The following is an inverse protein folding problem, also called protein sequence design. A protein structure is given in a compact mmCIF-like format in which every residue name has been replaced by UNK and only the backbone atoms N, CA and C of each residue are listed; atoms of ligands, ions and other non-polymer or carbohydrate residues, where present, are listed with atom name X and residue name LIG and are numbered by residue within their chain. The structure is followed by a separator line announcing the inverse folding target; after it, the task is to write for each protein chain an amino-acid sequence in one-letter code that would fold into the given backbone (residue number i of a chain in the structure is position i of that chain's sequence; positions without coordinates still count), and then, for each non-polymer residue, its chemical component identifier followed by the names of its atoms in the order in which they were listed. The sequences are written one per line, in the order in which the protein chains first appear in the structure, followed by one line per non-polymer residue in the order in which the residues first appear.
data_IF_732266887514
#
_entry.id   IF_732266887514
#
_cell.length_a   1.000
_cell.length_b   1.000
_cell.length_c   1.000
_cell.angle_alpha   90.00
_cell.angle_beta   90.00
_cell.angle_gamma   90.00
#
_symmetry.space_group_name_H-M   'P 1'
#
loop_
_entity.id
_entity.type
_entity.pdbx_description
1 polymer ?
#
# COMPACT_ATOMS: atom_id res chain seq x y z
N UNK A 1 -66.10 -30.39 -27.29
CA UNK A 1 -65.07 -30.16 -27.26
C UNK A 1 -63.81 -29.18 -27.70
N UNK A 2 -64.34 -27.71 -27.58
CA UNK A 2 -63.28 -27.21 -28.05
C UNK A 2 -63.22 -25.88 -26.92
N UNK A 3 -63.82 -26.26 -25.69
CA UNK A 3 -63.16 -25.20 -24.62
C UNK A 3 -62.41 -25.85 -23.63
N UNK A 4 -61.90 -27.11 -24.10
CA UNK A 4 -60.29 -27.35 -23.53
C UNK A 4 -59.66 -26.76 -23.73
N UNK A 5 -59.58 -26.77 -25.28
CA UNK A 5 -58.22 -25.93 -25.76
C UNK A 5 -58.18 -24.89 -25.80
N UNK A 6 -58.93 -24.35 -25.33
CA UNK A 6 -58.33 -22.78 -25.11
C UNK A 6 -57.60 -21.95 -23.77
N UNK A 7 -57.90 -23.22 -22.69
CA UNK A 7 -57.10 -22.92 -21.20
C UNK A 7 -55.68 -23.47 -21.26
N UNK A 8 -55.34 -24.87 -22.16
CA UNK A 8 -53.83 -24.69 -22.26
C UNK A 8 -52.82 -23.50 -22.53
N UNK A 9 -53.68 -22.39 -24.07
CA UNK A 9 -52.22 -21.71 -24.28
C UNK A 9 -52.07 -20.12 -23.83
N UNK A 10 -52.71 -20.09 -22.35
CA UNK A 10 -52.58 -19.31 -21.64
C UNK A 10 -51.70 -18.93 -20.05
N UNK A 11 -51.47 -20.81 -20.16
CA UNK A 11 -49.77 -21.22 -19.08
C UNK A 11 -48.82 -21.37 -19.22
N UNK A 12 -48.57 -21.31 -20.62
CA UNK A 12 -46.77 -21.74 -20.96
C UNK A 12 -47.12 -20.05 -21.34
N UNK A 13 -47.22 -18.38 -20.93
CA UNK A 13 -46.76 -17.28 -21.30
C UNK A 13 -46.53 -16.54 -20.13
N UNK A 14 -47.08 -17.25 -18.61
CA UNK A 14 -45.86 -16.32 -17.14
C UNK A 14 -44.23 -16.67 -16.96
N UNK A 15 -44.28 -17.86 -17.62
CA UNK A 15 -43.00 -19.18 -17.14
C UNK A 15 -41.36 -18.05 -17.43
N UNK A 16 -41.54 -17.60 -18.52
CA UNK A 16 -40.27 -16.81 -19.02
C UNK A 16 -40.28 -14.70 -18.74
N UNK A 17 -40.74 -15.12 -17.57
CA UNK A 17 -40.10 -13.56 -17.30
C UNK A 17 -39.66 -13.52 -15.77
N UNK A 18 -38.24 -14.65 -15.56
CA UNK A 18 -37.61 -14.88 -14.82
C UNK A 18 -36.23 -14.16 -14.94
N UNK A 19 -36.00 -13.36 -14.43
CA UNK A 19 -34.26 -12.88 -14.12
C UNK A 19 -33.55 -12.48 -15.42
N UNK A 20 -33.62 -11.68 -16.42
CA UNK A 20 -32.93 -10.66 -16.64
C UNK A 20 -31.90 -10.19 -15.32
N UNK A 21 -31.43 -10.57 -14.46
CA UNK A 21 -30.87 -9.59 -13.78
C UNK A 21 -30.05 -9.11 -14.58
N UNK A 22 -29.85 -7.05 -14.97
CA UNK A 22 -29.09 -6.11 -15.64
C UNK A 22 -27.45 -6.81 -14.85
N UNK A 23 -26.52 -7.44 -15.89
CA UNK A 23 -25.22 -7.36 -16.04
C UNK A 23 -25.01 -6.30 -15.57
N UNK A 24 -25.10 -5.42 -14.60
CA UNK A 24 -23.85 -4.08 -14.53
C UNK A 24 -22.77 -4.50 -14.79
N UNK A 25 -22.52 -3.57 -16.09
CA UNK A 25 -21.36 -3.65 -16.81
C UNK A 25 -20.14 -3.46 -15.69
N UNK A 26 -19.37 -4.44 -15.15
CA UNK A 26 -18.39 -4.32 -14.15
C UNK A 26 -17.46 -3.11 -14.80
N UNK A 27 -16.97 -1.97 -13.44
CA UNK A 27 -16.18 -1.43 -13.36
C UNK A 27 -15.19 -1.36 -13.08
N UNK A 28 -14.09 -1.40 -14.85
CA UNK A 28 -12.83 -1.47 -15.00
C UNK A 28 -12.41 -0.92 -13.73
N UNK A 29 -11.17 -1.20 -12.95
CA UNK A 29 -10.10 -0.47 -11.97
C UNK A 29 -8.52 -1.10 -12.15
N UNK A 30 -8.14 0.08 -12.69
CA UNK A 30 -6.94 -0.23 -12.51
C UNK A 30 -6.19 0.60 -11.41
N UNK A 31 -5.33 -0.68 -10.76
CA UNK A 31 -4.78 -0.51 -9.14
C UNK A 31 -3.13 -0.11 -9.29
N UNK A 32 -3.03 0.51 -9.24
CA UNK A 32 -1.19 0.69 -9.10
C UNK A 32 -0.71 0.41 -8.07
N UNK A 33 0.18 -0.78 -7.72
CA UNK A 33 1.15 -0.47 -6.42
C UNK A 33 1.75 -0.15 -5.87
N UNK A 34 2.45 0.14 -4.88
CA UNK A 34 3.53 1.08 -4.24
C UNK A 34 4.81 0.55 -4.77
N UNK A 35 4.97 -1.00 -5.54
CA UNK A 35 5.88 -1.50 -5.67
C UNK A 35 5.55 -2.81 -6.43
N UNK A 36 7.25 -3.67 -6.75
CA UNK A 36 7.21 -4.58 -7.48
C UNK A 36 6.02 -5.30 -6.52
N UNK A 37 5.28 -6.73 -6.94
CA UNK A 37 4.63 -7.44 -6.01
C UNK A 37 5.47 -8.58 -5.14
N UNK A 38 5.04 -8.48 -3.91
CA UNK A 38 5.57 -9.52 -2.86
C UNK A 38 4.56 -9.63 -1.61
N UNK A 39 4.73 -10.32 -0.86
CA UNK A 39 3.86 -10.68 0.13
C UNK A 39 2.79 -9.81 0.61
N UNK A 40 3.17 -8.88 0.78
CA UNK A 40 2.23 -7.51 1.00
C UNK A 40 0.91 -7.08 0.18
N UNK A 41 1.16 -7.47 -0.69
CA UNK A 41 0.05 -7.38 -2.12
C UNK A 41 -0.67 -8.81 -2.08
N UNK A 42 -0.34 -9.82 -1.42
CA UNK A 42 -1.42 -11.05 -1.27
C UNK A 42 -2.75 -10.93 -1.03
N UNK A 43 -3.06 -10.02 -0.36
CA UNK A 43 -4.77 -10.11 0.10
C UNK A 43 -5.48 -9.53 -1.51
N UNK A 44 -4.82 -8.88 -2.31
CA UNK A 44 -5.12 -7.96 -3.57
C UNK A 44 -5.28 -9.45 -4.65
N UNK A 45 -4.27 -9.95 -4.15
CA UNK A 45 -4.42 -11.26 -5.03
C UNK A 45 -5.64 -12.22 -4.86
N UNK A 46 -5.29 -13.05 -3.72
CA UNK A 46 -6.04 -13.70 -3.38
C UNK A 46 -8.07 -13.17 -3.29
N UNK A 47 -8.50 -11.60 -3.37
CA UNK A 47 -9.61 -11.50 -3.33
C UNK A 47 -9.88 -11.47 -4.45
N UNK A 48 -9.29 -10.92 -5.50
CA UNK A 48 -9.35 -11.06 -7.10
C UNK A 48 -9.50 -13.03 -7.65
N UNK A 49 -8.86 -13.70 -6.91
CA UNK A 49 -8.86 -14.95 -7.50
C UNK A 49 -9.74 -15.65 -6.92
N UNK A 50 -10.71 -14.97 -5.98
CA UNK A 50 -11.67 -15.41 -4.98
C UNK A 50 -13.03 -14.91 -5.37
N UNK A 51 -12.96 -14.26 -6.96
CA UNK A 51 -13.49 -13.38 -7.21
C UNK A 51 -14.25 -12.26 -6.21
N UNK A 52 -13.96 -12.01 -5.21
CA UNK A 52 -14.58 -11.17 -4.42
C UNK A 52 -14.93 -9.45 -5.34
N UNK A 53 -14.04 -9.00 -5.95
CA UNK A 53 -14.18 -8.12 -6.53
C UNK A 53 -15.23 -8.12 -7.48
N UNK A 54 -14.90 -9.32 -8.63
CA UNK A 54 -15.48 -9.28 -9.37
C UNK A 54 -16.96 -9.25 -9.01
N UNK A 55 -17.71 -10.21 -7.89
CA UNK A 55 -18.99 -10.17 -7.35
C UNK A 55 -19.54 -9.20 -6.71
N UNK A 56 -18.35 -8.28 -6.19
CA UNK A 56 -18.42 -6.28 -6.12
C UNK A 56 -19.17 -6.02 -7.41
N UNK A 57 -19.04 -6.22 -8.39
CA UNK A 57 -19.37 -5.56 -9.81
C UNK A 57 -17.79 -4.97 -10.35
N UNK A 58 -16.40 -5.34 -10.04
CA UNK A 58 -15.15 -4.30 -10.16
C UNK A 58 -14.70 -5.89 -11.09
N UNK A 59 -13.88 -5.06 -11.92
CA UNK A 59 -12.60 -5.80 -12.71
C UNK A 59 -11.54 -5.35 -12.89
N UNK A 60 -11.01 -6.05 -11.83
CA UNK A 60 -9.43 -5.25 -10.99
C UNK A 60 -8.83 -5.56 -11.78
N UNK A 61 -7.57 -4.47 -12.22
CA UNK A 61 -6.66 -5.10 -12.82
C UNK A 61 -5.25 -4.45 -11.69
N UNK A 62 -4.52 -5.40 -11.34
CA UNK A 62 -3.13 -4.65 -10.98
C UNK A 62 -1.69 -4.48 -11.52
N UNK A 63 -1.37 -3.22 -11.24
CA UNK A 63 -0.04 -2.82 -11.86
C UNK A 63 1.17 -2.83 -10.70
N UNK A 64 2.21 -3.40 -11.43
CA UNK A 64 3.26 -3.64 -10.62
C UNK A 64 3.77 -1.88 -10.40
N UNK A 65 4.06 -1.22 -9.27
CA UNK A 65 4.55 0.38 -8.88
C UNK A 65 6.11 0.08 -9.14
N UNK A 66 6.23 1.64 -9.16
CA UNK A 66 7.82 1.64 -9.09
C UNK A 66 8.05 2.77 -7.77
N UNK A 67 7.34 2.42 -6.44
CA UNK A 67 7.62 3.71 -5.68
C UNK A 67 6.23 4.12 -5.37
N UNK A 68 6.16 4.93 -4.01
CA UNK A 68 5.02 5.22 -3.55
C UNK A 68 4.83 6.73 -4.24
N UNK A 69 5.61 7.20 -4.65
CA UNK A 69 5.76 8.87 -5.53
C UNK A 69 5.39 8.53 -6.37
N UNK A 70 5.92 7.57 -7.15
CA UNK A 70 5.04 7.23 -8.74
C UNK A 70 4.06 6.71 -8.43
N UNK A 71 3.22 5.95 -7.77
CA UNK A 71 1.90 5.70 -7.64
C UNK A 71 1.23 7.19 -7.65
N UNK A 72 1.52 7.45 -6.39
CA UNK A 72 0.53 9.15 -5.97
C UNK A 72 0.06 10.22 -7.22
N UNK A 73 1.65 10.02 -7.64
CA UNK A 73 1.61 11.29 -9.39
C UNK A 73 0.31 10.18 -10.16
N UNK A 74 0.28 9.20 -10.20
CA UNK A 74 -0.31 8.51 -11.59
C UNK A 74 -1.84 8.59 -11.03
N UNK A 75 -1.97 8.07 -9.74
CA UNK A 75 -3.18 8.61 -9.48
C UNK A 75 -3.99 9.54 -9.45
N UNK A 76 -3.10 10.83 -9.31
CA UNK A 76 -3.27 12.46 -8.48
C UNK A 76 -3.57 12.69 -10.34
N UNK A 77 -2.79 12.03 -11.61
CA UNK A 77 -3.35 12.45 -12.81
C UNK A 77 -4.58 11.56 -13.22
N UNK A 78 -5.18 10.98 -12.98
CA UNK A 78 -6.54 10.09 -12.70
C UNK A 78 -5.76 8.95 -14.11
N UNK A 79 -4.63 9.05 -14.23
CA UNK A 79 -4.02 7.17 -15.09
C UNK A 79 -4.34 6.05 -14.62
N UNK A 80 -4.37 5.73 -13.28
CA UNK A 80 -4.49 4.75 -11.80
C UNK A 80 -5.50 5.69 -11.35
N UNK A 81 -7.26 5.03 -11.24
CA UNK A 81 -8.36 5.69 -10.38
C UNK A 81 -7.87 5.14 -9.17
N UNK A 82 -7.49 4.55 -8.53
CA UNK A 82 -6.66 4.01 -7.36
C UNK A 82 -5.51 3.52 -7.24
N UNK A 83 -4.52 3.92 -6.20
CA UNK A 83 -3.68 2.95 -5.60
C UNK A 83 -3.33 3.20 -4.72
N UNK A 84 -1.95 2.36 -4.12
CA UNK A 84 -1.76 1.61 -3.03
C UNK A 84 0.40 2.71 -2.96
N UNK A 85 0.07 3.93 -1.92
CA UNK A 85 1.01 4.44 -1.54
C UNK A 85 1.31 4.89 -0.28
N UNK A 86 2.65 5.13 0.39
CA UNK A 86 2.91 5.29 1.77
C UNK A 86 2.23 7.32 2.34
N UNK A 87 1.18 6.93 2.81
CA UNK A 87 0.60 8.31 3.64
C UNK A 87 1.36 9.55 3.61
N UNK A 88 2.53 9.87 4.01
CA UNK A 88 3.21 10.62 4.26
C UNK A 88 3.75 10.92 2.46
N UNK A 89 3.91 10.29 1.65
CA UNK A 89 4.27 10.88 0.20
C UNK A 89 3.02 11.42 -0.61
N UNK A 90 1.71 10.82 0.08
CA UNK A 90 0.49 11.26 -0.40
C UNK A 90 0.07 12.88 -0.16
N UNK A 91 0.63 12.92 1.05
CA UNK A 91 0.38 14.29 1.72
C UNK A 91 1.08 15.15 1.43
N UNK A 92 2.51 14.74 1.10
CA UNK A 92 3.53 15.53 0.98
C UNK A 92 3.17 15.80 -0.63
N UNK A 93 2.62 15.15 -1.44
CA UNK A 93 2.42 15.42 -3.33
C UNK A 93 1.18 16.17 -3.52
N UNK A 94 0.41 16.29 -2.41
CA UNK A 94 -0.97 16.70 -2.25
C UNK A 94 -0.39 18.23 -1.78
N UNK A 95 -0.03 18.73 -1.07
CA UNK A 95 0.54 19.47 -0.80
C UNK A 95 1.57 20.81 -2.12
N UNK A 96 1.62 19.63 -3.41
CA UNK A 96 2.31 19.99 -4.46
C UNK A 96 1.26 19.63 -5.62
N UNK A 97 0.28 19.64 -5.27
CA UNK A 97 -1.20 19.71 -5.97
C UNK A 97 -1.70 18.11 -6.18
N UNK A 98 -1.48 17.31 -5.95
CA UNK A 98 -1.76 16.03 -6.10
C UNK A 98 -3.16 15.85 -5.08
N UNK A 99 -4.80 15.55 -6.15
CA UNK A 99 -5.64 15.69 -5.77
C UNK A 99 -5.57 13.67 -5.13
N UNK A 100 -5.40 13.03 -3.88
CA UNK A 100 -5.28 11.69 -3.47
C UNK A 100 -6.12 11.99 -2.20
N UNK A 101 -7.20 10.85 -1.95
CA UNK A 101 -7.71 10.81 -0.63
C UNK A 101 -7.56 9.13 -0.40
N UNK A 102 -6.78 9.00 1.26
CA UNK A 102 -6.43 7.70 1.78
C UNK A 102 -8.04 7.15 2.28
N UNK A 103 -7.88 5.99 1.76
CA UNK A 103 -9.39 5.47 2.17
C UNK A 103 -9.13 4.10 3.27
N UNK A 104 -8.00 3.35 2.76
CA UNK A 104 -7.53 2.37 3.66
C UNK A 104 -6.07 2.16 4.23
N UNK A 105 -5.75 1.91 5.53
CA UNK A 105 -4.78 2.30 5.68
C UNK A 105 -3.99 0.68 5.91
N UNK A 106 -2.93 0.17 4.89
CA UNK A 106 -2.29 -1.16 5.20
C UNK A 106 -1.00 -1.11 6.62
N UNK A 107 -0.53 -0.14 6.44
CA UNK A 107 0.85 0.49 7.96
C UNK A 107 0.66 1.20 8.33
N UNK A 108 0.04 0.60 9.51
CA UNK A 108 -0.31 1.28 10.87
C UNK A 108 1.04 1.73 11.53
N UNK A 109 2.09 1.43 11.34
CA UNK A 109 3.72 1.64 11.78
C UNK A 109 4.58 2.16 9.94
N UNK A 110 5.39 2.90 10.40
CA UNK A 110 6.29 3.07 9.27
C UNK A 110 7.27 2.09 8.69
N UNK A 111 6.98 1.50 7.66
CA UNK A 111 7.66 0.27 7.18
C UNK A 111 9.41 0.72 6.76
N UNK A 112 9.78 2.00 6.73
CA UNK A 112 11.13 2.25 6.08
C UNK A 112 11.90 2.17 7.04
N UNK A 113 13.09 1.42 6.78
CA UNK A 113 14.48 1.25 7.06
C UNK A 113 15.41 1.59 6.63
N UNK A 114 16.30 1.89 7.05
CA UNK A 114 18.12 2.11 6.85
C UNK A 114 19.09 1.26 6.70
N UNK A 115 19.49 0.12 5.77
CA UNK A 115 19.73 -0.97 5.96
C UNK A 115 21.72 -0.32 5.41
N UNK A 116 23.02 -1.25 5.79
CA UNK A 116 23.96 -1.21 5.69
C UNK A 116 24.98 -2.20 5.62
N UNK A 117 26.29 -2.16 5.60
CA UNK A 117 27.28 -3.10 6.14
C UNK A 117 28.23 -2.43 7.49
N UNK A 118 27.88 -3.11 8.25
CA UNK A 118 28.48 -3.08 9.56
C UNK A 118 30.06 -2.71 9.40
N UNK A 119 30.31 -3.64 8.46
CA UNK A 119 31.73 -3.50 8.38
C UNK A 119 31.94 -1.88 7.52
N UNK A 120 31.34 -1.18 6.93
CA UNK A 120 31.50 0.41 6.46
C UNK A 120 31.54 0.91 7.45
N UNK A 121 31.68 0.92 9.21
CA UNK A 121 31.75 1.45 10.04
C UNK A 121 30.23 2.13 10.27
N UNK A 122 29.39 2.66 9.77
CA UNK A 122 27.82 3.06 9.58
C UNK A 122 27.63 2.54 11.02
N UNK A 123 26.95 3.30 11.70
CA UNK A 123 25.98 2.64 13.19
C UNK A 123 24.65 3.43 13.40
N UNK A 124 24.76 4.72 13.02
CA UNK A 124 23.06 5.38 12.81
C UNK A 124 22.92 5.96 11.61
N UNK A 125 21.94 6.95 12.05
CA UNK A 125 21.45 7.84 10.90
C UNK A 125 22.36 8.78 10.65
N UNK A 126 22.72 8.86 11.73
CA UNK A 126 24.48 10.27 11.50
C UNK A 126 25.28 10.27 11.01
N UNK A 127 25.76 8.67 10.82
CA UNK A 127 26.61 8.34 9.71
C UNK A 127 26.57 8.32 8.47
N UNK A 128 25.27 8.92 7.62
CA UNK A 128 24.86 8.60 6.71
C UNK A 128 25.66 10.05 6.15
N UNK A 129 26.35 11.62 6.80
CA UNK A 129 26.28 12.44 6.28
C UNK A 129 27.76 12.23 5.52
N UNK A 130 27.75 12.58 4.18
CA UNK A 130 28.54 12.19 2.56
C UNK A 130 28.69 11.08 2.25
N UNK A 131 27.48 9.93 3.20
CA UNK A 131 27.22 8.78 2.08
C UNK A 131 26.53 8.27 0.75
N UNK A 132 26.77 7.32 0.06
CA UNK A 132 25.66 7.16 -0.90
C UNK A 132 24.79 5.80 -0.53
N UNK A 133 23.70 6.73 -0.48
CA UNK A 133 22.49 6.17 -0.37
C UNK A 133 21.86 5.84 -2.29
N UNK A 134 22.25 4.10 -1.95
CA UNK A 134 21.39 3.85 -3.02
C UNK A 134 19.47 3.59 -2.99
N UNK A 135 18.83 3.87 -4.38
CA UNK A 135 17.37 3.88 -4.29
C UNK A 135 17.08 4.73 -5.71
N UNK A 136 15.84 3.65 -6.08
CA UNK A 136 15.19 4.27 -7.12
C UNK A 136 15.11 6.04 -7.01
N UNK A 137 14.89 6.69 -8.32
CA UNK A 137 14.32 8.03 -8.42
C UNK A 137 12.79 8.19 -7.71
N UNK A 138 11.64 7.14 -7.87
CA UNK A 138 10.80 7.63 -7.19
C UNK A 138 10.22 6.29 -6.15
N UNK A 139 11.17 6.32 -5.15
CA UNK A 139 11.03 5.66 -3.84
C UNK A 139 11.23 6.49 -2.89
N UNK A 140 9.51 6.01 -1.98
CA UNK A 140 9.07 6.90 -1.34
C UNK A 140 10.20 7.70 -0.08
N UNK A 141 10.96 6.99 0.45
CA UNK A 141 11.79 7.14 1.40
C UNK A 141 12.70 8.38 0.76
N UNK A 142 13.15 8.62 -0.66
CA UNK A 142 13.52 10.24 -0.76
C UNK A 142 13.11 10.84 -0.73
N UNK A 143 11.46 11.24 -0.92
CA UNK A 143 10.44 12.09 -0.59
C UNK A 143 10.82 12.61 0.96
N UNK A 144 10.21 11.85 1.69
CA UNK A 144 10.31 11.69 3.02
C UNK A 144 11.63 11.90 3.84
N UNK A 145 13.04 11.52 3.66
CA UNK A 145 14.23 11.56 3.81
C UNK A 145 14.44 13.21 4.38
N UNK A 146 14.36 14.16 3.87
CA UNK A 146 14.77 15.55 4.47
C UNK A 146 13.75 15.46 6.20
N UNK A 147 12.73 14.78 6.46
CA UNK A 147 12.10 15.11 7.97
C UNK A 147 13.35 13.83 8.40
N UNK A 148 13.53 12.47 7.97
CA UNK A 148 14.30 11.65 8.95
C UNK A 148 15.85 12.50 8.86
N UNK A 149 16.58 13.26 8.58
CA UNK A 149 17.60 13.52 8.31
C UNK A 149 17.92 14.70 9.57
N UNK A 150 16.78 15.58 9.54
CA UNK A 150 16.26 16.38 10.67
C UNK A 150 16.37 16.15 11.63
N UNK A 151 15.64 15.21 11.98
CA UNK A 151 14.79 14.39 13.40
C UNK A 151 16.68 14.04 13.68
N UNK A 152 16.92 13.59 13.00
CA UNK A 152 19.05 12.98 13.65
C UNK A 152 20.11 13.96 13.56
N UNK A 153 19.27 15.36 13.15
CA UNK A 153 20.50 16.25 13.32
C UNK A 153 21.42 16.25 12.30
N UNK A 154 21.02 16.03 10.87
CA UNK A 154 21.55 16.29 10.16
C UNK A 154 21.44 16.95 8.82
N UNK A 155 21.99 17.04 7.96
CA UNK A 155 21.76 17.94 6.69
C UNK A 155 21.21 17.06 5.82
N UNK A 156 19.84 16.84 5.06
CA UNK A 156 19.57 16.38 4.23
C UNK A 156 20.11 16.19 2.79
N UNK A 157 20.94 17.26 2.47
CA UNK A 157 21.16 17.49 1.28
C UNK A 157 23.55 16.91 1.07
N UNK A 158 23.64 16.22 2.37
CA UNK A 158 24.91 16.16 2.67
C UNK A 158 25.09 14.49 2.25
N UNK A 159 23.66 13.80 1.61
CA UNK A 159 23.96 12.48 1.40
C UNK A 159 23.88 12.30 -0.39
N UNK A 160 24.64 11.11 -0.70
CA UNK A 160 24.64 11.54 -2.37
C UNK A 160 23.66 10.29 -2.73
N UNK A 161 22.68 10.74 -3.24
CA UNK A 161 21.18 9.34 -4.36
C UNK A 161 21.75 8.39 -5.47
N UNK A 162 22.41 7.98 -4.73
CA UNK A 162 22.63 7.12 -6.32
C UNK A 162 20.99 6.08 -7.29
N UNK A 163 20.87 6.31 -8.20
CA UNK A 163 19.84 5.93 -8.81
C UNK A 163 20.46 4.46 -9.34
N UNK A 164 19.22 3.75 -8.55
CA UNK A 164 19.37 2.13 -9.43
C UNK A 164 18.03 1.40 -9.29
N UNK A 165 17.92 0.20 -9.70
CA UNK A 165 16.90 -0.57 -9.80
C UNK A 165 16.15 -1.04 -8.01
N UNK A 166 15.06 -1.18 -8.23
CA UNK A 166 14.06 -1.48 -6.95
C UNK A 166 14.61 -2.90 -6.37
N UNK A 167 15.04 -4.12 -7.36
CA UNK A 167 15.91 -5.48 -7.24
C UNK A 167 17.27 -5.18 -7.42
N UNK A 168 17.72 -4.51 -7.25
CA UNK A 168 19.36 -3.49 -6.81
C UNK A 168 20.47 -3.97 -5.93
N UNK A 169 18.92 -2.98 -4.76
CA UNK A 169 19.35 -2.52 -3.77
C UNK A 169 20.58 -3.56 -2.68
N UNK A 170 19.97 -4.88 -2.24
CA UNK A 170 20.95 -5.65 -1.71
C UNK A 170 22.56 -5.85 -2.57
N UNK A 171 22.40 -6.23 -3.96
CA UNK A 171 23.37 -6.73 -4.64
C UNK A 171 24.52 -5.68 -4.45
N UNK A 172 23.99 -4.08 -4.84
CA UNK A 172 24.95 -2.79 -5.19
C UNK A 172 25.07 -2.43 -3.38
N UNK A 173 24.62 -2.55 -2.24
CA UNK A 173 25.46 -3.08 -0.90
C UNK A 173 26.39 -3.89 -0.45
N UNK A 174 26.35 -5.44 -1.03
CA UNK A 174 27.40 -6.23 -1.21
C UNK A 174 28.36 -5.99 -1.71
N UNK A 175 28.00 -5.15 -3.04
CA UNK A 175 29.26 -5.07 -4.06
C UNK A 175 29.61 -3.92 -3.28
N UNK A 176 29.08 -2.91 -2.80
CA UNK A 176 29.80 -1.94 -2.03
C UNK A 176 29.83 -0.12 -2.92
N UNK A 177 29.31 -0.84 -4.28
CA UNK A 177 28.94 0.59 -4.71
C UNK A 177 28.14 1.44 -3.96
N UNK A 178 27.40 1.07 -3.16
CA UNK A 178 26.45 2.11 -2.14
C UNK A 178 27.12 2.04 -0.68
N UNK A 179 26.80 2.68 0.21
CA UNK A 179 27.04 3.20 1.47
C UNK A 179 25.97 2.37 2.63
N UNK A 180 24.84 2.70 1.60
CA UNK A 180 23.36 2.27 2.24
C UNK A 180 22.36 2.50 1.53
N UNK A 181 21.01 1.56 1.81
CA UNK A 181 19.94 1.78 1.18
C UNK A 181 18.67 1.80 2.31
N UNK A 182 17.60 2.02 1.56
CA UNK A 182 16.33 2.25 2.27
C UNK A 182 15.31 1.33 1.67
N UNK A 183 14.91 0.28 2.43
CA UNK A 183 13.81 -0.94 2.31
C UNK A 183 12.80 -1.01 3.23
N UNK A 184 11.80 -1.69 2.47
CA UNK A 184 10.36 -1.72 4.20
C UNK A 184 11.02 -2.99 4.47
N UNK A 185 10.62 -2.56 6.10
CA UNK A 185 10.39 -3.99 6.83
C UNK A 185 9.79 -5.21 6.53
N UNK A 186 8.89 -5.08 5.91
CA UNK A 186 8.46 -6.85 5.17
C UNK A 186 9.29 -7.34 4.58
N UNK A 187 10.73 -7.13 3.98
CA UNK A 187 11.65 -7.71 3.50
C UNK A 187 13.21 -7.57 4.13
N UNK A 188 12.68 -7.58 5.43
CA UNK A 188 13.87 -7.39 6.38
C UNK A 188 14.48 -8.83 6.76
N UNK A 189 13.99 -9.65 6.92
CA UNK A 189 14.55 -11.27 6.46
C UNK A 189 15.32 -11.60 5.49
N UNK A 190 14.81 -10.91 4.14
CA UNK A 190 16.01 -11.20 2.80
C UNK A 190 17.01 -10.50 3.59
N UNK A 191 17.14 -9.33 3.73
CA UNK A 191 18.57 -8.72 3.95
C UNK A 191 19.45 -9.42 4.99
N UNK A 192 18.76 -9.85 6.14
CA UNK A 192 18.93 -10.64 6.82
C UNK A 192 19.97 -12.38 6.52
N UNK A 193 19.12 -12.61 5.76
CA UNK A 193 19.82 -13.71 5.18
C UNK A 193 20.82 -13.46 4.29
N UNK A 194 20.67 -12.56 3.87
CA UNK A 194 21.87 -12.46 2.89
C UNK A 194 23.31 -11.66 3.61
N UNK A 195 23.43 -10.85 4.66
CA UNK A 195 24.14 -10.20 4.95
C UNK A 195 24.66 -10.35 6.48
N UNK A 196 23.35 -11.74 6.94
CA UNK A 196 23.98 -12.42 8.12
C UNK A 196 24.35 -11.29 8.94
N UNK A 197 25.63 -11.03 10.09
CA UNK A 197 25.68 -10.92 11.07
C UNK A 197 26.83 -9.47 10.28
N UNK A 198 26.81 -9.32 9.65
CA UNK A 198 27.56 -7.65 8.58
C UNK A 198 26.17 -7.03 8.45
N UNK A 199 24.54 -6.68 8.74
CA UNK A 199 23.68 -6.35 8.65
C UNK A 199 24.00 -5.20 9.53
N UNK A 200 23.93 -4.36 8.97
CA UNK A 200 23.72 -3.10 10.10
C UNK A 200 21.90 -2.33 9.69
N UNK A 201 21.23 -1.75 11.10
CA UNK A 201 19.82 -1.48 10.10
C UNK A 201 19.26 -0.87 11.24
N UNK A 202 18.52 0.32 10.95
CA UNK A 202 17.68 0.98 11.63
C UNK A 202 16.47 0.77 10.94
N UNK A 203 15.15 1.01 11.95
CA UNK A 203 13.86 1.48 11.63
C UNK A 203 13.50 2.43 11.52
N UNK A 204 13.03 3.63 10.63
CA UNK A 204 12.75 4.89 10.86
C UNK A 204 11.83 5.29 11.93
N UNK A 205 11.29 4.39 12.36
CA UNK A 205 10.05 4.47 13.33
C UNK A 205 11.03 4.50 14.50
N UNK A 206 11.98 4.01 14.73
CA UNK A 206 12.82 4.15 16.14
C UNK A 206 13.92 5.21 16.19
N UNK A 207 13.92 5.74 14.93
CA UNK A 207 14.94 7.04 14.30
C UNK A 207 14.08 7.93 14.31
N UNK A 208 13.00 8.08 14.99
CA UNK A 208 11.92 9.58 15.61
C UNK A 208 11.10 9.51 14.31
N UNK A 209 10.83 8.88 13.46
CA UNK A 209 10.08 8.81 12.56
C UNK A 209 8.76 7.66 12.04
N UNK A 210 8.03 7.53 12.73
CA UNK A 210 6.96 7.02 12.70
C UNK A 210 5.41 7.27 11.86
N UNK A 211 5.51 7.55 10.92
CA UNK A 211 4.14 7.74 10.08
C UNK A 211 3.14 6.94 9.41
N UNK A 212 2.43 6.67 9.00
CA UNK A 212 1.47 6.26 8.25
C UNK A 212 2.34 5.93 6.66
N UNK A 213 2.75 4.21 6.85
CA UNK A 213 2.75 3.68 5.67
C UNK A 213 1.52 3.56 4.65
N UNK A 214 2.19 2.19 3.81
CA UNK A 214 0.87 2.30 2.78
C UNK A 214 -0.43 2.51 2.79
N UNK A 215 -1.17 2.90 2.71
CA UNK A 215 -2.72 3.55 2.39
C UNK A 215 -3.03 3.01 0.98
N UNK A 216 -4.25 2.86 0.70
CA UNK A 216 -5.24 3.02 -0.41
C UNK A 216 -5.69 4.39 -0.61
N UNK A 217 -5.06 4.59 -1.92
CA UNK A 217 -5.53 5.83 -2.31
C UNK A 217 -6.10 5.92 -3.48
N UNK A 218 -6.97 7.15 -3.50
CA UNK A 218 -8.16 7.52 -4.73
C UNK A 218 -7.87 8.63 -5.26
N UNK A 219 -8.29 8.89 -7.05
CA UNK A 219 -8.06 10.17 -7.24
C UNK A 219 -9.04 10.66 -6.67
N UNK A 220 -8.99 12.07 -6.09
CA UNK A 220 -10.63 12.87 -5.32
C UNK A 220 -11.54 13.26 -6.59
N UNK A 221 -11.69 13.37 -7.80
CA UNK A 221 -12.30 13.24 -8.95
C UNK A 221 -13.37 11.92 -9.21
N UNK A 222 -12.19 10.64 -9.31
CA UNK A 222 -12.61 9.60 -8.97
C UNK A 222 -13.65 9.43 -7.99
N UNK A 223 -13.18 9.54 -6.95
CA UNK A 223 -14.24 9.45 -5.84
C UNK A 223 -15.22 9.87 -5.64
N UNK A 224 -15.61 11.54 -5.87
CA UNK A 224 -16.70 12.20 -5.97
C UNK A 224 -17.71 11.89 -7.41
N UNK A 225 -17.09 10.93 -8.57
CA UNK A 225 -18.30 10.19 -9.30
C UNK A 225 -18.20 8.74 -8.84
N UNK A 226 -17.48 8.02 -8.21
CA UNK A 226 -17.92 6.77 -8.41
C UNK A 226 -17.59 6.41 -6.83
N UNK A 227 -18.26 6.91 -5.55
CA UNK A 227 -18.53 6.66 -4.71
C UNK A 227 -19.01 5.28 -4.29
N UNK A 228 -19.55 4.68 -4.44
CA UNK A 228 -19.90 3.26 -4.25
C UNK A 228 -19.12 2.00 -5.06
N UNK A 229 -18.28 2.72 -6.10
CA UNK A 229 -17.83 1.70 -6.28
C UNK A 229 -16.16 1.92 -5.30
N UNK A 230 -15.84 2.76 -5.25
CA UNK A 230 -14.97 2.54 -3.84
C UNK A 230 -15.13 2.23 -2.76
N UNK A 231 -16.61 2.77 -2.42
CA UNK A 231 -16.91 1.64 -0.87
C UNK A 231 -16.59 0.20 -1.19
N UNK A 232 -17.28 -0.31 -2.43
CA UNK A 232 -17.49 -1.74 -3.02
C UNK A 232 -16.32 -2.07 -2.55
N UNK A 233 -14.42 -1.45 -3.13
CA UNK A 233 -13.22 -1.79 -3.33
C UNK A 233 -12.84 -2.12 -1.96
N UNK A 234 -12.92 -0.99 -1.11
CA UNK A 234 -12.55 -1.07 0.36
C UNK A 234 -12.73 -2.05 1.06
N UNK A 235 -14.06 -2.45 0.94
CA UNK A 235 -14.76 -3.67 2.03
C UNK A 235 -14.03 -4.82 1.00
N UNK A 236 -14.18 -4.99 0.00
CA UNK A 236 -13.34 -6.59 -0.37
C UNK A 236 -12.24 -6.02 0.25
N UNK A 237 -11.78 -5.20 -0.05
CA UNK A 237 -10.07 -5.05 0.11
C UNK A 237 -10.22 -5.16 1.78
N UNK A 238 -10.48 -4.68 2.80
CA UNK A 238 -10.70 -4.53 4.17
C UNK A 238 -11.12 -6.57 4.32
N UNK A 239 -12.19 -7.04 3.94
CA UNK A 239 -12.21 -8.58 3.88
C UNK A 239 -10.85 -9.61 3.31
N UNK A 240 -10.40 -9.39 2.32
CA UNK A 240 -9.23 -9.60 2.07
C UNK A 240 -8.00 -9.74 2.44
N UNK A 241 -7.97 -8.57 3.39
CA UNK A 241 -6.38 -8.21 4.44
C UNK A 241 -6.83 -8.75 5.26
N UNK A 242 -8.50 -9.14 6.27
CA UNK A 242 -8.55 -9.65 7.71
C UNK A 242 -8.79 -11.81 7.26
N UNK A 243 -9.16 -12.11 6.26
CA UNK A 243 -8.69 -13.37 5.96
C UNK A 243 -7.64 -13.80 6.01
N UNK A 244 -6.15 -12.92 5.32
CA UNK A 244 -5.24 -13.04 5.21
C UNK A 244 -4.46 -13.40 6.54
N UNK A 245 -4.64 -11.98 7.65
CA UNK A 245 -4.93 -12.43 9.00
C UNK A 245 -5.19 -13.67 9.26
N UNK A 246 -6.11 -13.65 9.34
CA UNK A 246 -6.76 -14.96 9.92
C UNK A 246 -6.01 -16.74 8.86
N UNK A 247 -5.40 -16.43 7.97
CA UNK A 247 -4.97 -17.78 7.44
C UNK A 247 -4.02 -17.27 6.09
N UNK A 248 -2.93 -16.69 5.98
CA UNK A 248 -1.89 -16.32 5.23
C UNK A 248 -1.51 -17.36 3.79
N UNK A 249 -1.81 -18.66 4.09
CA UNK A 249 -1.41 -19.22 3.34
C UNK A 249 -1.72 -19.28 1.96
N UNK A 250 -3.29 -19.20 1.59
CA UNK A 250 -3.92 -18.98 0.57
C UNK A 250 -3.93 -17.82 -0.14
N UNK A 251 -3.43 -16.57 0.55
CA UNK A 251 -3.34 -15.52 0.06
C UNK A 251 -2.09 -15.39 -0.52
N UNK A 252 -0.92 -15.71 -0.06
CA UNK A 252 0.40 -16.13 -0.50
C UNK A 252 0.60 -16.99 -1.72
N UNK A 253 0.06 -17.44 -1.91
CA UNK A 253 -0.49 -19.25 -2.38
C UNK A 253 -1.08 -18.26 -3.97
N UNK A 254 -2.44 -17.59 -3.83
CA UNK A 254 -2.77 -16.70 -4.95
C UNK A 254 -2.16 -15.61 -5.47
N UNK A 255 -0.98 -14.67 -4.69
CA UNK A 255 -0.05 -13.90 -5.30
C UNK A 255 1.41 -14.59 -6.07
N UNK A 256 1.90 -15.99 -5.23
CA UNK A 256 2.69 -16.60 -5.99
C UNK A 256 1.92 -17.31 -7.81
N UNK A 257 0.99 -17.70 -7.59
CA UNK A 257 0.29 -18.63 -8.85
C UNK A 257 0.54 -16.95 -9.80
N UNK A 258 0.00 -16.00 -9.33
CA UNK A 258 0.26 -14.79 -9.91
C UNK A 258 0.86 -14.55 -10.82
N UNK A 259 1.97 -14.18 -9.68
CA UNK A 259 3.65 -14.26 -10.39
C UNK A 259 4.71 -15.09 -9.65
N UNK A 260 4.75 -15.96 -11.16
CA UNK A 260 5.88 -17.52 -11.37
C UNK A 260 7.14 -17.00 -10.78
N UNK A 261 7.64 -16.24 -10.45
CA UNK A 261 9.03 -15.74 -10.11
C UNK A 261 8.90 -15.88 -8.81
N UNK A 262 7.63 -15.58 -7.87
CA UNK A 262 7.96 -15.57 -6.09
C UNK A 262 7.99 -16.95 -5.76
N UNK A 263 8.73 -16.81 -4.59
CA UNK A 263 8.71 -18.50 -4.22
C UNK A 263 7.88 -18.14 -2.79
N UNK A 264 7.10 -18.98 -2.36
CA UNK A 264 5.93 -19.15 -1.30
C UNK A 264 6.55 -18.31 -0.07
N UNK A 265 7.61 -19.64 0.53
CA UNK A 265 8.22 -19.22 1.98
C UNK A 265 8.86 -17.83 2.31
N UNK A 266 8.97 -17.56 0.95
CA UNK A 266 9.87 -16.03 0.92
C UNK A 266 8.70 -14.67 1.15
N UNK A 267 7.54 -15.41 0.31
CA UNK A 267 6.18 -14.30 0.66
C UNK A 267 5.33 -14.54 1.65
N UNK A 268 5.50 -15.66 2.08
CA UNK A 268 5.20 -16.03 4.02
C UNK A 268 5.39 -15.27 4.81
N UNK A 269 7.04 -15.17 4.93
CA UNK A 269 8.06 -14.26 5.56
C UNK A 269 7.59 -12.92 5.50
N UNK A 270 7.77 -12.21 4.30
CA UNK A 270 7.18 -10.63 3.95
C UNK A 270 5.81 -11.37 4.82
N UNK A 271 4.85 -11.34 4.70
CA UNK A 271 3.50 -11.37 4.84
C UNK A 271 3.52 -11.25 6.38
N UNK A 272 4.47 -12.22 7.25
CA UNK A 272 4.42 -12.29 8.64
C UNK A 272 5.16 -10.96 9.41
N UNK A 273 5.69 -10.02 8.50
CA UNK A 273 6.54 -8.88 8.83
C UNK A 273 5.35 -7.61 8.49
N UNK A 274 4.70 -7.83 7.72
CA UNK A 274 3.48 -7.09 7.11
C UNK A 274 2.28 -7.39 8.42
N UNK A 275 2.12 -8.19 9.04
CA UNK A 275 1.15 -8.51 10.14
C UNK A 275 1.44 -7.70 11.17
N UNK A 276 3.16 -7.26 11.51
CA UNK A 276 3.45 -6.56 12.46
C UNK A 276 3.42 -4.99 12.18
N UNK A 277 3.50 -4.75 10.62
CA UNK A 277 3.60 -2.91 10.24
C UNK A 277 1.80 -2.47 10.23
N UNK A 278 0.96 -3.57 10.40
CA UNK A 278 -0.57 -3.60 9.97
C UNK A 278 -1.01 -3.31 11.78
N UNK A 279 -0.30 -3.70 12.47
CA UNK A 279 -0.74 -3.79 14.40
C UNK A 279 -0.77 -2.55 14.94
N UNK A 280 -1.60 -2.01 15.35
CA UNK A 280 -1.28 -1.00 16.27
C UNK A 280 -2.85 -1.07 17.24
N UNK A 281 -3.07 0.00 18.11
CA UNK A 281 -3.79 0.12 18.84
C UNK A 281 -5.37 0.47 17.85
N UNK A 282 -5.24 1.04 17.05
CA UNK A 282 -6.90 1.74 16.34
C UNK A 282 -6.96 0.28 15.33
N UNK A 283 -5.83 0.08 14.72
CA UNK A 283 -6.51 -1.32 13.80
C UNK A 283 -7.11 -2.73 14.74
N UNK A 284 -6.73 -2.81 15.88
CA UNK A 284 -7.31 -3.70 17.30
C UNK A 284 -8.23 -2.89 17.26
N UNK A 285 -8.48 -1.94 17.79
CA UNK A 285 -10.16 -1.60 18.77
C UNK A 285 -11.30 -0.68 17.91
N UNK A 286 -10.86 -0.19 16.52
CA UNK A 286 -11.58 0.79 15.79
C UNK A 286 -12.09 -0.30 14.66
N UNK A 287 -11.24 -0.22 13.75
CA UNK A 287 -11.42 -0.83 12.15
C UNK A 287 -10.18 -1.31 12.08
N UNK A 288 -9.65 -2.32 11.49
CA UNK A 288 -8.42 -2.83 10.50
C UNK A 288 -8.58 -1.82 9.36
N UNK A 289 -7.77 -1.16 8.68
CA UNK A 289 -7.67 0.03 7.39
C UNK A 289 -7.65 1.62 8.09
N UNK A 290 -7.91 1.54 9.37
CA UNK A 290 -8.07 3.08 10.25
C UNK A 290 -7.07 4.04 9.55
N UNK A 291 -7.64 5.34 9.42
CA UNK A 291 -7.12 6.62 9.91
C UNK A 291 -7.13 7.38 10.69
N UNK A 292 -6.07 7.27 12.07
CA UNK A 292 -6.26 7.80 13.37
C UNK A 292 -6.21 9.44 13.06
N UNK A 293 -7.06 10.45 13.37
CA UNK A 293 -7.19 12.04 13.25
C UNK A 293 -5.89 12.54 13.68
N UNK A 294 -5.84 12.31 14.82
CA UNK A 294 -4.72 12.53 15.83
C UNK A 294 -3.30 12.12 15.06
N UNK A 295 -2.83 11.33 14.62
CA UNK A 295 -2.21 10.07 14.07
C UNK A 295 -1.59 11.26 12.15
N UNK A 296 -3.00 11.32 11.80
CA UNK A 296 -3.00 11.89 10.49
C UNK A 296 -2.55 13.27 10.86
N UNK A 297 -3.10 14.17 11.76
CA UNK A 297 -2.83 15.53 12.01
C UNK A 297 -1.27 15.76 12.44
N UNK A 298 -0.59 14.95 13.24
CA UNK A 298 1.23 14.33 13.32
C UNK A 298 1.76 14.07 12.23
N UNK A 299 1.32 13.08 11.62
CA UNK A 299 1.70 13.02 10.07
C UNK A 299 1.90 14.29 9.35
N UNK A 300 0.83 14.73 9.04
CA UNK A 300 0.70 16.17 8.17
C UNK A 300 2.00 17.42 8.63
N UNK A 301 1.91 17.71 10.18
CA UNK A 301 2.84 18.36 10.56
C UNK A 301 3.83 18.02 10.28
N UNK A 302 4.29 16.75 10.46
CA UNK A 302 5.72 16.29 10.35
C UNK A 302 6.30 16.59 9.03
N UNK A 303 5.32 16.35 7.83
CA UNK A 303 5.52 16.58 6.05
C UNK A 303 5.73 18.21 6.30
N UNK A 304 4.49 18.85 6.88
CA UNK A 304 4.76 20.49 7.42
C UNK A 304 6.04 21.24 7.04
N UNK A 305 6.49 20.61 8.39
CA UNK A 305 7.80 21.15 9.28
C UNK A 305 8.70 20.55 8.49
N UNK A 306 8.91 19.45 7.85
CA UNK A 306 10.41 18.69 7.81
C UNK A 306 10.59 18.97 5.92
N UNK A 307 9.40 18.59 5.36
CA UNK A 307 9.53 18.43 4.21
C UNK A 307 9.03 19.91 3.29
N UNK A 308 8.10 20.77 4.19
CA UNK A 308 7.80 21.63 3.47
C UNK A 308 6.58 21.57 2.49
N UNK A 309 5.59 22.38 2.39
CA UNK A 309 4.19 21.94 1.33
C UNK A 309 4.14 23.56 0.64
N UNK A 310 4.29 23.62 -0.28
CA UNK A 310 3.97 24.28 -1.24
C UNK A 310 2.77 25.17 -1.12
N UNK A 311 1.65 24.53 -0.85
CA UNK A 311 0.67 24.67 -0.23
C UNK A 311 -0.30 23.84 0.67
N UNK A 312 -0.13 24.67 2.27
CA UNK A 312 -0.75 24.09 3.06
C UNK A 312 -2.36 23.75 2.92
N UNK A 313 -3.39 22.77 3.16
CA UNK A 313 -4.46 22.06 3.30
C UNK A 313 -4.76 21.63 4.55
N UNK A 314 -6.38 21.51 4.00
CA UNK A 314 -7.02 20.81 5.74
C UNK A 314 -6.45 19.24 5.70
N UNK A 315 -5.71 19.00 6.63
CA UNK A 315 -5.48 16.85 6.47
C UNK A 315 -6.97 16.14 6.40
N UNK A 316 -8.02 16.96 7.07
CA UNK A 316 -9.33 15.91 7.10
C UNK A 316 -10.17 15.94 5.53
N UNK A 317 -9.06 16.35 4.51
CA UNK A 317 -9.76 16.81 3.18
C UNK A 317 -8.59 15.56 2.50
N UNK A 318 -7.78 14.77 3.02
CA UNK A 318 -6.39 14.18 2.35
C UNK A 318 -7.39 12.49 2.80
N UNK A 319 -7.85 12.42 3.48
CA UNK A 319 -8.52 10.95 4.04
C UNK A 319 -10.27 11.07 4.54
N UNK A 320 -10.39 9.54 4.77
CA UNK A 320 -11.65 9.31 5.20
C UNK A 320 -11.66 7.61 5.64
N UNK A 321 -12.49 7.46 6.81
CA UNK A 321 -12.69 6.38 7.09
C UNK A 321 -14.38 5.34 6.75
N UNK A 322 -15.02 6.72 6.05
CA UNK A 322 -16.37 5.99 5.72
C UNK A 322 -16.98 5.03 5.24
N UNK A 323 -16.04 4.29 4.32
CA UNK A 323 -15.62 3.21 3.67
C UNK A 323 -15.99 1.69 4.75
N UNK A 324 -15.38 2.35 5.68
CA UNK A 324 -14.73 1.05 6.80
C UNK A 324 -15.83 0.53 7.15
N UNK A 325 -15.56 -1.22 7.41
CA UNK A 325 -16.19 -1.96 7.94
C UNK A 325 -15.65 -2.08 9.52
N UNK A 326 -16.47 -1.15 10.83
CA UNK A 326 -16.15 -1.24 12.26
C UNK A 326 -16.13 -2.57 13.15
N UNK A 327 -16.53 -3.31 12.51
CA UNK A 327 -16.92 -4.71 12.69
C UNK A 327 -15.60 -5.54 12.70
N UNK A 328 -14.66 -5.23 11.97
CA UNK A 328 -13.31 -5.98 10.70
C UNK A 328 -12.44 -5.34 11.60
N UNK A 329 -11.15 -6.10 12.73
CA UNK A 329 -10.50 -5.27 13.40
C UNK A 329 -8.98 -6.37 13.07
N UNK A 330 -8.04 -6.00 13.24
CA UNK A 330 -6.66 -6.74 13.57
C UNK A 330 -6.65 -7.93 15.00
N UNK A 331 -6.85 -9.16 14.11
CA UNK A 331 -7.08 -9.81 15.43
C UNK A 331 -5.23 -10.24 16.37
N UNK A 332 -4.55 -9.85 15.55
CA UNK A 332 -2.95 -10.49 15.71
C UNK A 332 -2.30 -9.01 16.47
#
# INVERSE_FOLDING_TARGET
MQLARRLALLAGSVAAALAAAPAFAQQKIDFILNWVPGGDHAPYYYAKKMGWYKDAGIDLNLEPGKGSAVAVQKVAAGANPIGLADMANALTLRGKGADTVGVFNVYANSPQGLYWLKSSGIKSVKDLAGKKIGNPAGDGARTIWPALAKANGIDANSVTWVNIDANSKLAALKAKSIDATTSFYNIHHIFQKELGDDMGFVAWKDAGLNTYGNTVIVNGDFLKKNKAVVAAFVKVTQKAFAACVANPNPCVQALVEANGALQFDNELQNWRLVEVLMSDKFSKTVALGVLDDNRMAADYELVKTYIGLDTPYDVKTAYTNEFLDHSIKMTK
#
